data_IF_499403359591
#
_entry.id   IF_499403359591
#
_cell.length_a   1.000
_cell.length_b   1.000
_cell.length_c   1.000
_cell.angle_alpha   90.00
_cell.angle_beta   90.00
_cell.angle_gamma   90.00
#
_symmetry.space_group_name_H-M   'P 1'
#
loop_
_entity.id
_entity.type
_entity.pdbx_description
1 polymer ?
#
# COMPACT_ATOMS: atom_id res chain seq x y z
N UNK A 1 -6.91 14.70 -19.01
CA UNK A 1 -5.70 15.93 -18.24
C UNK A 1 -6.18 16.33 -17.00
N UNK A 2 -6.87 17.39 -16.81
CA UNK A 2 -7.06 17.85 -15.69
C UNK A 2 -7.26 17.00 -14.70
N UNK A 3 -8.16 16.38 -14.89
CA UNK A 3 -8.69 15.07 -13.81
C UNK A 3 -7.57 14.42 -12.92
N UNK A 4 -6.26 14.34 -14.13
CA UNK A 4 -4.96 13.28 -13.93
C UNK A 4 -4.25 14.49 -12.78
N UNK A 5 -4.33 15.65 -12.80
CA UNK A 5 -3.42 16.71 -12.04
C UNK A 5 -4.01 17.03 -11.36
N UNK A 6 -5.25 16.73 -10.79
CA UNK A 6 -5.66 17.07 -9.45
C UNK A 6 -5.61 16.15 -8.66
N UNK A 7 -5.50 14.42 -9.03
CA UNK A 7 -5.25 13.27 -8.65
C UNK A 7 -3.87 12.95 -8.13
N UNK A 8 -2.92 13.64 -8.88
CA UNK A 8 -1.75 13.72 -8.26
C UNK A 8 -1.41 14.70 -7.25
N UNK A 9 -2.11 16.02 -7.21
CA UNK A 9 -2.09 16.89 -6.51
C UNK A 9 -2.31 16.59 -5.14
N UNK A 10 -3.67 15.77 -4.98
CA UNK A 10 -3.92 15.22 -3.74
C UNK A 10 -3.23 14.27 -3.36
N UNK A 11 -2.61 12.89 -4.32
CA UNK A 11 -1.80 12.27 -3.43
C UNK A 11 -0.62 12.97 -3.01
N UNK A 12 0.06 13.78 -3.56
CA UNK A 12 1.44 14.66 -3.29
C UNK A 12 1.14 15.49 -1.77
N UNK A 13 0.04 15.94 -1.51
CA UNK A 13 -0.34 16.51 -0.54
C UNK A 13 -0.69 15.40 1.12
N UNK A 14 -0.98 14.39 0.88
CA UNK A 14 -1.29 13.41 1.91
C UNK A 14 0.43 12.51 1.86
N UNK A 15 0.80 12.14 0.89
CA UNK A 15 2.00 11.66 1.52
C UNK A 15 3.57 12.60 2.06
N UNK A 16 3.24 14.02 1.65
CA UNK A 16 3.74 15.03 2.23
C UNK A 16 3.07 15.27 3.98
N UNK A 17 1.96 15.12 4.18
CA UNK A 17 1.36 15.54 5.77
C UNK A 17 2.04 14.50 6.25
N UNK A 18 1.63 13.13 5.46
CA UNK A 18 1.72 12.02 6.62
C UNK A 18 3.51 12.13 6.90
N UNK A 19 4.56 12.05 5.78
CA UNK A 19 6.01 12.85 6.02
C UNK A 19 6.13 13.55 7.38
N UNK A 20 5.28 14.69 7.09
CA UNK A 20 5.70 15.62 8.58
C UNK A 20 5.10 15.63 9.42
N UNK A 21 3.73 14.63 9.74
CA UNK A 21 3.18 13.99 10.89
C UNK A 21 4.35 12.56 11.38
N UNK A 22 5.20 12.32 10.89
CA UNK A 22 5.81 11.29 10.89
C UNK A 22 6.86 11.52 11.92
N UNK A 23 7.62 13.00 11.80
CA UNK A 23 8.67 13.35 12.73
C UNK A 23 7.74 13.99 14.12
N UNK A 24 6.47 14.38 13.85
CA UNK A 24 5.82 14.65 15.42
C UNK A 24 4.75 13.99 16.17
N UNK A 25 4.23 12.88 15.36
CA UNK A 25 3.31 11.73 16.38
C UNK A 25 3.07 11.03 15.11
N UNK A 26 4.55 9.99 15.49
CA UNK A 26 4.56 8.44 14.50
C UNK A 26 3.57 7.64 15.05
N UNK A 27 2.83 7.45 15.68
CA UNK A 27 2.38 6.66 15.94
C UNK A 27 0.61 7.07 14.79
N UNK A 28 0.69 8.27 15.17
CA UNK A 28 -1.13 8.35 14.17
C UNK A 28 -0.75 8.71 12.53
N UNK A 29 0.62 8.76 12.41
CA UNK A 29 1.26 9.07 11.07
C UNK A 29 1.23 7.52 10.79
N UNK A 30 1.80 6.31 11.41
CA UNK A 30 1.61 5.46 10.97
C UNK A 30 0.18 5.05 10.13
N UNK A 31 -0.65 4.72 11.61
CA UNK A 31 -2.30 4.65 11.37
C UNK A 31 -2.48 4.77 9.94
N UNK A 32 -2.45 6.52 9.74
CA UNK A 32 -2.90 6.94 8.61
C UNK A 32 -2.54 6.18 7.34
N UNK A 33 -0.70 6.19 7.22
CA UNK A 33 0.04 5.56 6.03
C UNK A 33 -0.77 3.82 6.04
N UNK A 34 -1.55 3.61 7.02
CA UNK A 34 -1.51 1.93 6.53
C UNK A 34 -3.18 2.57 6.35
N UNK A 35 -3.59 3.41 6.22
CA UNK A 35 -5.04 3.24 5.76
C UNK A 35 -5.33 3.33 4.12
N UNK A 36 -6.09 2.53 3.71
CA UNK A 36 -5.99 2.05 2.16
C UNK A 36 -6.35 3.44 1.41
N UNK A 37 -5.88 4.55 1.43
CA UNK A 37 -6.42 5.99 1.03
C UNK A 37 -6.47 5.90 -0.08
N UNK A 38 -5.25 5.02 -0.92
CA UNK A 38 -5.45 5.16 -2.61
C UNK A 38 -6.11 3.77 -3.15
N UNK A 39 -6.42 3.01 -2.45
CA UNK A 39 -7.80 2.68 -2.41
C UNK A 39 -8.82 2.52 -2.43
N UNK A 40 -9.11 3.60 -1.22
CA UNK A 40 -10.59 4.56 -0.94
C UNK A 40 -11.05 5.34 -1.99
N UNK A 41 -9.87 6.18 -2.74
CA UNK A 41 -9.59 7.14 -3.82
C UNK A 41 -10.01 6.23 -5.22
N UNK A 42 -9.04 5.25 -5.27
CA UNK A 42 -9.43 4.61 -6.70
C UNK A 42 -10.62 3.98 -7.07
N UNK A 43 -11.42 3.26 -5.80
CA UNK A 43 -12.61 2.43 -5.52
C UNK A 43 -14.02 3.80 -5.90
N UNK A 44 -13.55 4.90 -5.15
CA UNK A 44 -14.22 6.01 -5.29
C UNK A 44 -14.61 6.56 -7.01
N UNK A 45 -13.32 6.65 -7.51
CA UNK A 45 -13.11 6.86 -8.91
C UNK A 45 -13.43 6.40 -9.74
N UNK A 46 -13.25 5.12 -9.50
CA UNK A 46 -13.77 3.60 -10.51
C UNK A 46 -15.03 3.58 -10.35
N UNK A 47 -15.77 3.54 -9.51
CA UNK A 47 -17.01 3.56 -9.62
C UNK A 47 -17.68 4.60 -10.33
N UNK A 48 -17.10 5.86 -10.21
CA UNK A 48 -17.78 7.32 -10.84
C UNK A 48 -17.40 7.06 -12.40
N UNK A 49 -16.34 6.30 -13.12
CA UNK A 49 -15.73 6.01 -13.85
C UNK A 49 -16.41 4.65 -14.74
N UNK A 50 -16.40 4.10 -14.24
CA UNK A 50 -17.04 2.65 -15.13
C UNK A 50 -18.38 2.16 -15.01
N UNK A 51 -19.01 2.85 -13.93
CA UNK A 51 -21.03 2.61 -14.39
C UNK A 51 -21.17 1.08 -13.67
N UNK A 52 -20.46 0.34 -13.41
CA UNK A 52 -20.46 -1.11 -13.28
C UNK A 52 -19.87 -0.97 -11.52
N UNK A 53 -21.25 -1.60 -10.74
CA UNK A 53 -20.89 -1.93 -9.29
C UNK A 53 -19.83 -2.62 -9.60
N UNK A 54 -19.90 -3.99 -9.90
CA UNK A 54 -19.49 -5.59 -10.14
C UNK A 54 -18.03 -5.12 -10.31
N UNK A 55 -17.66 -4.41 -11.02
CA UNK A 55 -16.08 -4.37 -11.29
C UNK A 55 -15.31 -3.63 -10.04
N UNK A 56 -15.98 -2.23 -9.30
CA UNK A 56 -15.24 -2.20 -7.96
C UNK A 56 -15.46 -3.16 -6.76
N UNK A 57 -16.00 -3.77 -7.25
CA UNK A 57 -16.77 -5.14 -5.52
C UNK A 57 -15.43 -5.91 -6.41
N UNK A 58 -15.19 -6.13 -7.70
CA UNK A 58 -14.14 -7.16 -7.47
C UNK A 58 -12.47 -6.90 -7.22
N UNK A 59 -12.26 -5.20 -7.85
CA UNK A 59 -10.98 -4.27 -7.27
C UNK A 59 -10.97 -4.44 -5.54
N UNK A 60 -12.34 -4.10 -5.16
CA UNK A 60 -11.81 -4.34 -3.72
C UNK A 60 -11.30 -5.71 -2.97
N UNK A 61 -11.88 -6.77 -3.72
CA UNK A 61 -11.57 -8.19 -3.25
C UNK A 61 -10.33 -8.23 -3.30
N UNK A 62 -9.76 -7.82 -5.14
CA UNK A 62 -7.92 -7.96 -5.52
C UNK A 62 -7.35 -7.43 -4.51
N UNK A 63 -7.61 -6.32 -3.89
CA UNK A 63 -6.92 -5.26 -3.35
C UNK A 63 -7.05 -6.03 -1.43
N UNK A 64 -7.74 -6.33 -1.06
CA UNK A 64 -8.23 -6.98 -0.33
C UNK A 64 -7.13 -8.46 0.73
N UNK A 65 -7.17 -9.49 -0.97
CA UNK A 65 -6.13 -10.35 -1.20
C UNK A 65 -4.53 -10.29 -0.95
N UNK A 66 -4.38 -8.80 -1.68
CA UNK A 66 -3.12 -8.68 -1.56
C UNK A 66 -2.30 -7.65 -0.31
N UNK A 67 -3.93 -7.57 0.54
CA UNK A 67 -2.99 -6.88 1.80
C UNK A 67 -1.88 -7.76 2.41
N UNK A 68 -2.14 -9.19 2.69
CA UNK A 68 -1.02 -10.30 3.12
C UNK A 68 0.15 -9.86 2.71
N UNK A 69 -0.12 -9.68 1.19
CA UNK A 69 1.32 -9.65 0.30
C UNK A 69 2.23 -8.85 0.97
N UNK A 70 1.73 -7.52 0.74
CA UNK A 70 1.82 -5.93 1.75
C UNK A 70 2.11 -6.24 2.86
N UNK A 71 1.90 -6.93 3.84
CA UNK A 71 2.56 -7.10 5.04
C UNK A 71 4.18 -7.28 4.91
N UNK A 72 4.44 -8.46 4.08
CA UNK A 72 5.44 -8.63 4.54
C UNK A 72 6.86 -7.62 4.04
N UNK A 73 6.32 -6.54 3.55
CA UNK A 73 7.40 -5.33 3.32
C UNK A 73 7.88 -4.69 4.67
N UNK A 74 7.16 -4.81 5.74
CA UNK A 74 7.27 -4.50 7.43
C UNK A 74 8.36 -5.44 8.02
N UNK A 75 8.30 -6.78 7.80
CA UNK A 75 9.23 -7.80 8.08
C UNK A 75 10.03 -7.74 8.68
N UNK A 76 11.24 -6.66 8.00
CA UNK A 76 12.53 -6.64 8.65
C UNK A 76 12.62 -5.74 9.92
N UNK A 77 11.45 -4.63 9.21
CA UNK A 77 11.67 -3.42 9.93
C UNK A 77 11.25 -4.00 11.42
N UNK A 78 10.19 -4.84 11.76
CA UNK A 78 9.89 -5.37 12.95
C UNK A 78 10.50 -6.40 13.63
N UNK A 79 12.06 -7.20 12.80
CA UNK A 79 12.59 -7.61 13.14
C UNK A 79 13.93 -6.41 13.43
N UNK A 80 14.54 -5.26 12.81
CA UNK A 80 15.49 -4.55 12.93
C UNK A 80 16.17 -4.44 13.96
N UNK A 81 15.90 -4.35 15.25
CA UNK A 81 16.55 -4.67 16.49
C UNK A 81 17.12 -6.11 16.87
N UNK A 82 16.15 -7.14 16.77
CA UNK A 82 16.94 -8.36 16.99
C UNK A 82 18.05 -8.86 15.33
N UNK A 83 17.76 -8.48 14.46
CA UNK A 83 19.08 -8.65 13.83
C UNK A 83 19.68 -7.51 13.39
N UNK A 84 19.78 -6.61 13.95
CA UNK A 84 20.76 -5.26 13.88
C UNK A 84 20.99 -4.94 12.75
N UNK A 85 19.56 -4.75 12.13
CA UNK A 85 19.40 -4.51 10.56
C UNK A 85 19.45 -2.70 10.85
N UNK A 86 19.97 -1.90 9.93
CA UNK A 86 19.74 -0.43 9.60
C UNK A 86 18.55 -0.47 8.37
N UNK A 87 18.15 1.09 8.43
CA UNK A 87 17.08 1.34 7.52
C UNK A 87 17.19 0.86 6.21
N UNK A 88 18.43 1.14 5.90
CA UNK A 88 18.71 0.80 4.30
C UNK A 88 18.55 -0.42 3.78
N UNK A 89 18.66 -1.51 4.75
CA UNK A 89 19.32 -3.14 5.16
C UNK A 89 17.15 -3.07 5.33
N UNK A 90 16.95 -2.93 5.99
CA UNK A 90 14.88 -2.98 6.27
C UNK A 90 14.20 -3.05 4.92
N UNK A 91 14.78 -1.67 4.11
CA UNK A 91 14.24 -1.11 2.96
C UNK A 91 14.26 -1.84 1.66
N UNK A 92 15.27 -2.78 1.88
CA UNK A 92 15.76 -3.50 0.67
C UNK A 92 15.18 -4.85 0.89
N UNK A 93 15.52 -5.32 1.97
CA UNK A 93 14.71 -6.56 2.40
C UNK A 93 12.93 -6.77 2.00
N UNK A 94 12.71 -5.86 2.75
CA UNK A 94 11.55 -5.36 2.19
C UNK A 94 10.88 -5.46 0.93
N UNK A 95 11.08 -4.82 0.25
CA UNK A 95 10.84 -4.69 -1.30
C UNK A 95 11.42 -6.38 -1.46
N UNK A 96 12.14 -6.83 -1.62
CA UNK A 96 12.91 -8.31 -1.91
C UNK A 96 11.91 -9.61 -1.47
N UNK A 97 11.50 -9.24 0.13
CA UNK A 97 9.95 -10.14 0.29
C UNK A 97 8.75 -9.48 -0.64
N UNK A 98 8.42 -8.51 -0.70
CA UNK A 98 7.21 -7.91 -1.47
C UNK A 98 6.74 -8.74 -2.89
N UNK A 99 8.54 -8.64 -3.66
CA UNK A 99 8.75 -9.21 -4.74
C UNK A 99 8.40 -10.78 -4.97
N UNK A 100 9.05 -11.45 -4.04
CA UNK A 100 8.99 -12.68 -3.56
C UNK A 100 7.36 -12.94 -3.32
N UNK A 101 6.81 -12.63 -2.64
CA UNK A 101 5.34 -12.87 -1.71
C UNK A 101 4.67 -12.89 -2.70
N UNK A 102 4.47 -11.82 -3.85
CA UNK A 102 3.65 -11.67 -5.20
C UNK A 102 3.91 -12.69 -6.22
N UNK A 103 5.20 -13.10 -6.10
CA UNK A 103 5.19 -14.57 -7.40
C UNK A 103 4.51 -15.47 -6.49
N UNK A 104 5.18 -15.91 -5.30
CA UNK A 104 4.66 -17.13 -4.45
C UNK A 104 2.84 -16.52 -4.82
N UNK A 105 2.20 -15.62 -4.05
CA UNK A 105 1.09 -15.26 -4.07
C UNK A 105 0.43 -15.60 -5.80
N UNK A 106 0.92 -15.63 -6.91
CA UNK A 106 0.68 -15.01 -7.89
C UNK A 106 0.38 -16.86 -8.26
N UNK A 107 1.52 -17.55 -8.50
CA UNK A 107 1.40 -19.34 -8.15
C UNK A 107 0.50 -19.67 -7.81
N UNK A 108 0.24 -19.60 -6.60
CA UNK A 108 -0.88 -20.55 -5.74
C UNK A 108 -2.38 -20.32 -6.37
N UNK A 109 -2.44 -18.54 -6.35
CA UNK A 109 -3.98 -18.18 -7.28
C UNK A 109 -4.61 -18.75 -8.77
N UNK A 110 -3.24 -18.91 -9.55
CA UNK A 110 -3.01 -19.75 -10.41
C UNK A 110 -3.45 -21.31 -10.68
N UNK A 111 -3.10 -21.91 -9.16
CA UNK A 111 -3.19 -23.49 -9.33
C UNK A 111 -4.39 -23.77 -8.33
N UNK A 112 -4.94 -22.46 -8.01
CA UNK A 112 -6.64 -22.75 -7.24
C UNK A 112 -7.57 -22.65 -8.65
#
# INVERSE_FOLDING_TARGET
MYFAITKTIIAAIIISFVSWLSGRKTGLAGFITALPITTLLALAFSHLEWGDPKQSVEFAKSVFVAIPVTLLFFVPFFLAQKLNLNFWSCYFLGILLLGVGYIIHSQITKLM
#
